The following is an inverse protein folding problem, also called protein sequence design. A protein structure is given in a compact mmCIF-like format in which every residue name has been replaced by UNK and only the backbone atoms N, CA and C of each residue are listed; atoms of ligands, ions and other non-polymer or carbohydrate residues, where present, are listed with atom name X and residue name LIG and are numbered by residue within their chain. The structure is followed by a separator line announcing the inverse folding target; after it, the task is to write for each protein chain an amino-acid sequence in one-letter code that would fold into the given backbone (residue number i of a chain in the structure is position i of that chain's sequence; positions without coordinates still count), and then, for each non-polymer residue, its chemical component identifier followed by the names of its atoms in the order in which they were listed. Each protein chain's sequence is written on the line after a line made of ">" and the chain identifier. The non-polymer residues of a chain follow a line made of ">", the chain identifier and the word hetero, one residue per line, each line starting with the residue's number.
data_IF_264642666283
#
_entry.id   IF_264642666283
#
_cell.length_a   1.000
_cell.length_b   1.000
_cell.length_c   1.000
_cell.angle_alpha   90.00
_cell.angle_beta   90.00
_cell.angle_gamma   90.00
#
_symmetry.space_group_name_H-M   'P 1'
#
loop_
_entity.id
_entity.type
_entity.pdbx_description
1 polymer ?
#
# COMPACT_ATOMS: atom_id res chain seq x y z
N UNK A 1 -26.76 26.34 11.73
CA UNK A 1 -25.65 26.76 12.31
C UNK A 1 -25.38 28.02 12.66
N UNK A 2 -25.19 28.34 14.00
CA UNK A 2 -25.16 30.03 13.77
C UNK A 2 -23.28 30.35 13.76
N UNK A 3 -22.80 31.25 13.32
CA UNK A 3 -21.67 31.60 12.25
C UNK A 3 -20.96 31.67 13.52
N UNK A 4 -21.06 32.01 14.41
CA UNK A 4 -19.98 31.94 15.48
C UNK A 4 -19.57 30.70 16.24
N UNK A 5 -20.18 29.69 16.17
CA UNK A 5 -19.85 28.38 16.64
C UNK A 5 -18.62 28.02 15.64
N UNK A 6 -18.78 28.46 14.29
CA UNK A 6 -18.00 27.51 13.06
C UNK A 6 -16.56 28.65 13.24
N UNK A 7 -16.79 29.99 13.69
CA UNK A 7 -15.38 30.96 14.12
C UNK A 7 -15.03 29.78 15.30
N UNK A 8 -15.30 29.79 16.38
CA UNK A 8 -14.93 29.41 17.29
C UNK A 8 -14.51 28.28 17.49
N UNK A 9 -14.66 27.43 16.28
CA UNK A 9 -14.22 25.79 16.45
C UNK A 9 -12.83 25.80 15.47
N UNK A 10 -12.77 26.95 14.36
CA UNK A 10 -11.64 27.26 13.74
C UNK A 10 -10.61 27.84 14.48
N UNK A 11 -11.19 28.69 15.59
CA UNK A 11 -10.05 29.56 16.51
C UNK A 11 -9.07 28.46 17.48
N UNK A 12 -10.08 26.87 17.45
CA UNK A 12 -9.22 25.84 18.76
C UNK A 12 -9.44 25.26 17.41
N UNK A 13 -8.64 25.11 16.45
CA UNK A 13 -8.16 24.42 15.59
C UNK A 13 -6.18 23.73 15.92
N UNK A 14 -5.90 24.76 16.43
CA UNK A 14 -4.41 23.99 16.96
C UNK A 14 -4.68 23.14 18.26
N UNK A 15 -5.60 23.89 19.21
CA UNK A 15 -5.57 22.40 20.33
C UNK A 15 -6.23 21.43 19.92
N UNK A 16 -7.29 21.49 19.15
CA UNK A 16 -7.87 20.12 18.58
C UNK A 16 -7.15 19.14 17.67
N UNK A 17 -5.93 20.02 16.89
CA UNK A 17 -4.91 18.72 16.37
C UNK A 17 -3.79 18.55 17.70
N UNK A 18 -3.53 19.40 18.33
CA UNK A 18 -2.80 18.58 19.31
C UNK A 18 -3.44 17.51 19.99
N UNK A 19 -4.38 17.58 20.75
CA UNK A 19 -5.62 16.82 21.72
C UNK A 19 -5.59 15.56 20.48
N UNK A 20 -6.16 15.46 19.24
CA UNK A 20 -5.47 14.15 18.03
C UNK A 20 -4.49 13.69 18.14
N UNK A 21 -3.61 14.59 17.84
CA UNK A 21 -2.28 13.84 17.97
C UNK A 21 -1.77 13.37 19.34
N UNK A 22 -2.57 13.56 20.31
CA UNK A 22 -2.71 12.99 21.52
C UNK A 22 -3.06 11.51 21.58
N UNK A 23 -3.95 11.53 21.15
CA UNK A 23 -5.24 10.55 21.22
C UNK A 23 -4.71 9.33 20.12
N UNK A 24 -3.86 10.09 19.48
CA UNK A 24 -3.02 8.94 17.85
C UNK A 24 -1.56 8.09 18.32
N UNK A 25 -1.42 8.74 19.52
CA UNK A 25 -0.02 8.25 20.31
C UNK A 25 1.12 8.85 19.17
N UNK A 26 1.29 9.65 18.60
CA UNK A 26 2.05 10.45 17.92
C UNK A 26 3.11 11.19 19.29
N UNK A 27 3.84 10.49 19.02
CA UNK A 27 4.90 11.62 20.29
C UNK A 27 5.53 12.32 19.50
N UNK A 28 5.67 13.54 20.12
CA UNK A 28 6.41 14.78 20.31
C UNK A 28 8.02 14.09 19.39
N UNK A 29 8.53 13.88 18.34
CA UNK A 29 9.74 13.65 18.04
C UNK A 29 10.79 14.70 18.07
N UNK A 30 10.61 15.04 19.48
CA UNK A 30 11.90 16.05 20.09
C UNK A 30 12.96 15.43 19.49
N UNK A 31 13.32 14.33 18.94
CA UNK A 31 14.72 13.85 18.33
C UNK A 31 14.84 14.08 16.72
N UNK A 32 15.55 15.32 16.18
CA UNK A 32 15.66 15.85 15.01
C UNK A 32 15.92 14.68 13.66
N UNK A 33 14.59 13.92 13.74
CA UNK A 33 14.70 13.62 12.45
C UNK A 33 13.49 14.56 11.71
N UNK A 34 13.75 15.41 10.50
CA UNK A 34 13.29 16.14 9.76
C UNK A 34 12.33 15.25 9.36
N UNK A 35 10.91 16.21 9.55
CA UNK A 35 9.37 15.37 9.11
C UNK A 35 9.94 15.27 7.63
N UNK A 36 10.01 14.11 7.43
CA UNK A 36 9.61 13.60 6.12
C UNK A 36 8.72 14.30 5.68
N UNK A 37 8.87 15.21 4.52
CA UNK A 37 7.44 16.49 4.01
C UNK A 37 7.01 15.16 2.78
N UNK A 38 6.34 14.12 3.00
CA UNK A 38 5.64 13.59 2.58
C UNK A 38 4.62 14.63 1.41
N UNK A 39 4.43 14.41 0.44
CA UNK A 39 3.75 15.41 -0.61
C UNK A 39 2.12 15.34 0.48
N UNK A 40 1.82 16.46 0.57
CA UNK A 40 0.36 16.89 1.13
C UNK A 40 -0.56 15.92 0.47
N UNK A 41 -1.21 15.23 0.99
CA UNK A 41 -2.57 14.51 0.30
C UNK A 41 -3.87 14.86 0.74
N UNK A 42 -4.88 15.02 -0.40
CA UNK A 42 -6.54 15.52 0.41
C UNK A 42 -7.02 14.31 1.04
N UNK A 43 -8.04 14.70 1.88
CA UNK A 43 -8.53 13.68 2.59
C UNK A 43 -9.21 12.82 1.56
N UNK A 44 -10.34 13.25 0.48
CA UNK A 44 -10.61 12.13 -0.76
C UNK A 44 -9.76 11.32 -0.85
N UNK A 45 -8.55 11.83 -0.87
CA UNK A 45 -7.16 10.83 -1.94
C UNK A 45 -6.99 9.62 -0.37
N UNK A 46 -6.76 10.45 0.79
CA UNK A 46 -6.75 9.33 1.86
C UNK A 46 -7.79 8.20 1.89
N UNK A 47 -8.86 8.85 2.32
CA UNK A 47 -9.47 7.64 2.28
C UNK A 47 -9.96 6.83 1.37
N UNK A 48 -9.80 7.14 -0.23
CA UNK A 48 -9.84 6.46 -1.10
C UNK A 48 -8.81 5.37 -1.23
N UNK A 49 -7.63 5.64 -0.84
CA UNK A 49 -6.50 4.74 -0.28
C UNK A 49 -7.27 3.65 0.68
N UNK A 50 -7.01 4.00 1.94
CA UNK A 50 -7.69 3.39 3.00
C UNK A 50 -8.80 2.24 2.40
N UNK A 51 -9.83 2.80 1.68
CA UNK A 51 -10.86 1.85 1.22
C UNK A 51 -10.08 1.07 0.14
N UNK A 52 -9.36 1.15 -0.87
CA UNK A 52 -8.84 0.22 -1.87
C UNK A 52 -7.61 -0.49 -0.69
N UNK A 53 -7.46 0.08 0.53
CA UNK A 53 -6.98 -1.44 0.90
C UNK A 53 -7.41 -2.48 1.81
N UNK A 54 -8.55 -1.63 2.48
CA UNK A 54 -9.48 -2.94 3.03
C UNK A 54 -10.29 -3.89 2.13
N UNK A 55 -10.92 -3.02 0.70
CA UNK A 55 -11.64 -3.96 -0.21
C UNK A 55 -10.73 -4.96 -1.19
N UNK A 56 -9.66 -4.14 -1.28
CA UNK A 56 -8.65 -4.58 -2.69
C UNK A 56 -7.37 -5.42 -1.38
N UNK A 57 -6.48 -4.92 -0.86
CA UNK A 57 -5.40 -5.71 -0.57
C UNK A 57 -5.72 -6.71 0.87
N UNK A 58 -6.80 -6.17 1.43
CA UNK A 58 -7.26 -6.86 3.07
C UNK A 58 -8.65 -7.80 2.83
N UNK A 59 -9.18 -7.61 1.46
CA UNK A 59 -10.30 -8.16 1.24
C UNK A 59 -11.34 -8.35 1.93
N UNK A 60 -11.15 -6.98 2.87
CA UNK A 60 -12.51 -7.06 3.92
C UNK A 60 -13.94 -6.22 2.99
N UNK A 61 -15.32 -6.44 3.62
CA UNK A 61 -15.87 -6.07 2.74
C UNK A 61 -16.00 -4.60 2.64
N UNK A 62 -17.07 -3.25 2.18
CA UNK A 62 -17.22 -2.12 2.21
C UNK A 62 -17.43 -1.89 4.02
N UNK A 63 -18.50 -2.37 4.65
CA UNK A 63 -18.90 -2.31 5.77
C UNK A 63 -18.05 -2.31 6.79
N UNK A 64 -16.97 -3.55 6.64
CA UNK A 64 -15.75 -3.99 7.44
C UNK A 64 -14.91 -2.75 7.04
N UNK A 65 -14.71 -2.58 6.53
CA UNK A 65 -13.90 -1.13 5.94
C UNK A 65 -13.98 -0.35 6.14
N UNK A 66 -15.58 0.49 6.53
CA UNK A 66 -15.78 1.59 6.77
C UNK A 66 -15.94 1.60 8.66
N UNK A 67 -16.42 0.54 9.33
CA UNK A 67 -16.02 0.37 10.76
C UNK A 67 -14.72 0.16 11.22
N UNK A 68 -13.42 -0.06 10.22
CA UNK A 68 -12.48 -0.42 11.15
C UNK A 68 -12.00 1.34 11.04
N UNK A 69 -10.73 1.24 12.09
CA UNK A 69 -10.33 3.31 12.06
C UNK A 69 -9.01 3.09 10.95
N UNK A 70 -8.51 4.06 10.94
CA UNK A 70 -7.22 4.09 9.67
C UNK A 70 -6.45 3.55 10.38
N UNK A 71 -5.79 3.65 11.32
CA UNK A 71 -4.66 2.76 12.36
C UNK A 71 -4.88 1.02 11.96
N UNK A 72 -6.32 0.74 12.17
CA UNK A 72 -6.74 -0.73 12.21
C UNK A 72 -6.34 -1.20 10.60
N UNK A 73 -6.54 -0.58 9.81
CA UNK A 73 -6.30 -0.48 8.19
C UNK A 73 -4.99 -0.57 7.77
N UNK A 74 -4.24 0.24 8.55
CA UNK A 74 -2.92 0.21 8.07
C UNK A 74 -2.10 -0.74 8.68
N UNK A 75 -2.56 -1.29 10.17
CA UNK A 75 -1.69 -2.41 10.75
C UNK A 75 -1.77 -3.79 10.05
N UNK A 76 -3.24 -3.85 9.64
CA UNK A 76 -3.69 -5.42 8.77
C UNK A 76 -2.49 -5.07 7.69
N UNK A 77 -2.65 -4.34 6.99
CA UNK A 77 -1.91 -4.25 5.96
C UNK A 77 -0.24 -4.33 6.08
N UNK A 78 0.20 -4.21 7.41
CA UNK A 78 1.50 -4.27 7.73
C UNK A 78 1.71 -5.65 8.03
N UNK A 79 0.89 -6.27 8.70
CA UNK A 79 1.00 -7.99 8.60
C UNK A 79 0.99 -9.01 7.48
N UNK A 80 -0.39 -8.15 6.59
CA UNK A 80 -0.33 -9.29 5.55
C UNK A 80 0.94 -8.72 5.03
N UNK A 81 1.61 -7.46 4.31
CA UNK A 81 2.65 -7.38 4.21
C UNK A 81 4.03 -8.92 4.45
N UNK A 82 3.97 -8.28 5.89
CA UNK A 82 4.88 -9.54 6.88
C UNK A 82 4.72 -11.00 6.33
N UNK A 83 3.43 -11.01 6.23
CA UNK A 83 3.17 -12.60 5.84
C UNK A 83 3.60 -12.98 4.86
N UNK A 84 3.56 -12.25 3.28
CA UNK A 84 3.60 -12.57 2.28
C UNK A 84 5.08 -12.49 2.42
N UNK A 85 6.30 -11.41 2.86
CA UNK A 85 7.25 -11.70 2.76
C UNK A 85 7.73 -12.97 3.38
N UNK A 86 7.88 -13.02 4.45
CA UNK A 86 7.97 -14.56 5.16
C UNK A 86 7.24 -16.04 3.94
N UNK A 87 6.56 -15.74 3.23
CA UNK A 87 6.24 -16.86 2.03
C UNK A 87 6.75 -16.92 0.99
N UNK A 88 7.11 -15.75 0.53
CA UNK A 88 7.13 -15.42 -1.07
C UNK A 88 8.89 -14.97 -1.10
N UNK A 89 9.18 -14.81 0.57
CA UNK A 89 11.11 -13.98 0.82
C UNK A 89 10.75 -12.98 -0.01
N UNK A 90 11.72 -11.67 1.08
CA UNK A 90 11.58 -10.72 0.78
C UNK A 90 12.87 -10.40 -0.40
N UNK A 91 12.94 -9.46 -1.45
CA UNK A 91 13.38 -9.22 -2.26
C UNK A 91 14.80 -8.04 -1.73
N UNK A 92 15.55 -8.80 -1.89
CA UNK A 92 16.78 -7.80 -1.83
C UNK A 92 16.98 -6.98 -2.93
N UNK A 93 17.30 -5.81 -2.55
CA UNK A 93 17.52 -4.94 -4.12
C UNK A 93 18.63 -5.48 -5.23
N UNK A 94 19.51 -6.88 -4.79
CA UNK A 94 20.92 -7.39 -5.23
C UNK A 94 20.09 -8.94 -5.93
N UNK A 95 18.47 -9.15 -5.57
CA UNK A 95 18.19 -10.09 -6.79
C UNK A 95 16.76 -9.63 -7.39
N UNK A 96 16.71 -8.69 -8.02
CA UNK A 96 16.78 -8.18 -9.49
C UNK A 96 16.93 -9.79 -10.10
N UNK A 97 16.48 -10.65 -11.09
CA UNK A 97 17.06 -11.85 -11.84
C UNK A 97 17.40 -10.88 -12.92
N UNK A 98 18.51 -11.07 -12.94
CA UNK A 98 19.51 -10.28 -14.20
C UNK A 98 18.97 -10.83 -15.57
N UNK A 99 18.35 -10.90 -16.20
CA UNK A 99 17.25 -11.75 -17.20
C UNK A 99 18.55 -11.25 -18.34
N UNK A 100 19.87 -10.55 -18.42
CA UNK A 100 20.23 -10.33 -19.79
C UNK A 100 21.29 -11.46 -19.93
N UNK A 101 21.54 -12.59 -19.40
CA UNK A 101 22.27 -13.38 -19.88
C UNK A 101 21.53 -15.15 -20.44
N UNK A 102 20.57 -14.60 -21.02
CA UNK A 102 19.66 -15.28 -21.86
C UNK A 102 19.31 -16.75 -21.34
N UNK A 103 19.64 -16.86 -19.93
CA UNK A 103 19.04 -18.21 -19.15
C UNK A 103 17.86 -18.41 -19.00
N UNK A 104 16.97 -17.64 -20.02
CA UNK A 104 15.21 -18.53 -21.16
C UNK A 104 15.80 -18.16 -22.46
N UNK A 105 16.49 -18.45 -23.47
CA UNK A 105 16.75 -18.10 -24.47
C UNK A 105 16.37 -19.67 -24.76
N UNK A 106 16.52 -20.99 -24.36
CA UNK A 106 15.71 -22.56 -24.91
C UNK A 106 14.29 -22.30 -24.40
N UNK A 107 13.85 -21.45 -23.30
CA UNK A 107 12.61 -21.37 -22.85
C UNK A 107 11.97 -20.43 -24.26
N UNK A 108 12.28 -19.31 -24.62
CA UNK A 108 12.01 -18.00 -26.07
C UNK A 108 11.95 -19.27 -27.06
N UNK A 109 12.44 -20.02 -27.33
CA UNK A 109 12.85 -20.90 -28.21
C UNK A 109 11.22 -21.77 -28.25
N UNK A 110 11.57 -22.39 -27.52
CA UNK A 110 10.01 -23.37 -27.35
C UNK A 110 8.82 -22.98 -27.41
N UNK A 111 8.84 -21.51 -26.47
CA UNK A 111 7.09 -20.70 -26.52
C UNK A 111 6.98 -20.33 -28.13
N UNK A 112 8.35 -19.96 -28.91
CA UNK A 112 7.76 -19.66 -30.08
C UNK A 112 7.43 -21.29 -31.33
N UNK A 113 8.20 -22.01 -30.56
CA UNK A 113 7.76 -23.41 -31.57
C UNK A 113 6.68 -23.87 -31.41
N UNK A 114 5.25 -23.68 -29.97
CA UNK A 114 4.01 -23.68 -29.74
C UNK A 114 3.39 -23.26 -30.32
N UNK A 115 3.62 -21.06 -30.83
CA UNK A 115 2.73 -20.90 -31.60
C UNK A 115 3.03 -21.00 -33.08
N UNK A 116 3.90 -21.90 -33.27
CA UNK A 116 4.35 -22.02 -34.84
C UNK A 116 4.09 -23.56 -35.22
N UNK A 117 2.74 -22.88 -36.16
CA UNK A 117 1.59 -23.96 -36.57
C UNK A 117 2.33 -24.70 -37.72
N UNK A 118 3.62 -24.25 -38.31
CA UNK A 118 4.31 -24.53 -39.65
C UNK A 118 4.77 -26.12 -38.99
N UNK A 119 5.23 -26.20 -38.00
CA UNK A 119 6.24 -27.52 -37.54
C UNK A 119 5.27 -28.67 -37.04
N UNK A 120 4.83 -29.42 -38.21
CA UNK A 120 4.35 -30.92 -37.70
C UNK A 120 5.18 -31.83 -37.84
N UNK A 121 5.79 -32.21 -36.75
CA UNK A 121 6.37 -33.50 -37.02
C UNK A 121 5.55 -34.61 -36.12
N UNK A 122 4.96 -35.38 -37.38
CA UNK A 122 3.80 -36.42 -37.00
C UNK A 122 5.14 -37.78 -37.22
N UNK A 123 5.02 -38.31 -35.71
CA UNK A 123 6.05 -39.49 -35.59
C UNK A 123 5.28 -40.76 -36.18
N UNK A 124 6.37 -41.41 -36.77
CA UNK A 124 5.56 -42.88 -37.01
C UNK A 124 5.33 -44.00 -36.32
#
# INVERSE_FOLDING_TARGET
>A
MKAGAVREVLAARGQLIEFILVLIGAQDKTGGDKPQAGKPISFDEYFTQLFQIGTGWLGWSPAETWNATPAEIINAKRGRNAMLEEIFGRKSEDQAADVADGSFASVKGDLNAIGDLTNHVRPR
#
